data_IF_939226536792
#
_entry.id   IF_939226536792
#
_cell.length_a   1.000
_cell.length_b   1.000
_cell.length_c   1.000
_cell.angle_alpha   90.00
_cell.angle_beta   90.00
_cell.angle_gamma   90.00
#
_symmetry.space_group_name_H-M   'P 1'
#
loop_
_entity.id
_entity.type
_entity.pdbx_description
1 polymer ?
#
# COMPACT_ATOMS: atom_id res chain seq x y z
N UNK A 1 -6.66 -15.40 -11.88
CA UNK A 1 -5.70 -15.46 -10.70
C UNK A 1 -4.82 -14.44 -11.00
N UNK A 2 -4.83 -13.44 -11.49
CA UNK A 2 -3.76 -12.35 -11.98
C UNK A 2 -4.72 -11.20 -10.97
N UNK A 3 -5.99 -11.25 -11.13
CA UNK A 3 -7.46 -10.03 -10.79
C UNK A 3 -7.39 -10.28 -9.05
N UNK A 4 -7.31 -11.50 -8.99
CA UNK A 4 -7.09 -11.77 -7.14
C UNK A 4 -6.29 -11.64 -6.70
N UNK A 5 -4.93 -12.16 -7.31
CA UNK A 5 -3.62 -10.94 -6.40
C UNK A 5 -3.59 -9.83 -6.38
N UNK A 6 -4.18 -9.03 -7.17
CA UNK A 6 -4.67 -7.46 -7.40
C UNK A 6 -5.28 -7.14 -6.46
N UNK A 7 -6.36 -7.46 -6.02
CA UNK A 7 -7.63 -7.13 -5.29
C UNK A 7 -6.89 -7.85 -3.98
N UNK A 8 -6.45 -8.51 -3.54
CA UNK A 8 -5.73 -8.89 -2.17
C UNK A 8 -4.59 -8.26 -2.15
N UNK A 9 -3.73 -7.46 -2.67
CA UNK A 9 -2.64 -7.06 -2.43
C UNK A 9 -3.23 -5.29 -2.13
N UNK A 10 -4.14 -4.79 -2.95
CA UNK A 10 -5.20 -3.79 -2.82
C UNK A 10 -5.59 -3.63 -1.61
N UNK A 11 -6.12 -4.43 -0.83
CA UNK A 11 -7.27 -4.73 0.21
C UNK A 11 -5.78 -4.74 1.85
N UNK A 12 -5.03 -5.20 1.10
CA UNK A 12 -3.69 -4.96 2.53
C UNK A 12 -3.22 -4.05 2.58
N UNK A 13 -3.33 -3.18 0.84
CA UNK A 13 -2.43 -1.96 1.02
C UNK A 13 -3.26 -0.47 1.87
N UNK A 14 -4.54 -1.03 1.08
CA UNK A 14 -5.53 0.09 2.13
C UNK A 14 -5.82 0.08 4.05
N UNK A 15 -5.58 -1.48 4.14
CA UNK A 15 -5.57 -1.60 5.57
C UNK A 15 -4.59 -1.06 6.16
N UNK A 16 -3.27 -1.17 5.62
CA UNK A 16 -2.02 -0.99 6.27
C UNK A 16 -2.19 0.80 6.43
N UNK A 17 -2.44 1.72 4.98
CA UNK A 17 -2.70 2.85 5.04
C UNK A 17 -3.50 3.54 6.15
N UNK A 18 -4.79 3.13 6.17
CA UNK A 18 -5.71 3.02 7.00
C UNK A 18 -5.26 3.46 8.67
N UNK A 19 -4.92 1.99 8.82
CA UNK A 19 -3.89 1.28 10.10
C UNK A 19 -3.15 2.26 10.28
N UNK A 20 -2.44 3.08 9.53
CA UNK A 20 -1.02 3.84 9.71
C UNK A 20 -1.72 5.40 10.32
N UNK A 21 -3.17 5.41 9.91
CA UNK A 21 -3.88 7.01 10.07
C UNK A 21 -4.01 6.87 11.76
N UNK A 22 -4.76 5.47 12.49
CA UNK A 22 -4.88 5.65 13.86
C UNK A 22 -3.44 5.22 14.55
N UNK A 23 -2.53 5.20 14.23
CA UNK A 23 -1.37 5.25 14.85
C UNK A 23 -0.69 6.92 14.74
N UNK A 24 -0.88 7.14 16.47
CA UNK A 24 0.20 8.34 16.52
C UNK A 24 1.38 8.15 16.80
N UNK A 25 2.23 7.66 15.76
CA UNK A 25 3.42 6.61 16.13
C UNK A 25 4.43 7.53 14.66
N UNK A 26 5.09 8.71 15.48
CA UNK A 26 6.26 9.28 14.24
C UNK A 26 7.00 8.30 13.69
N UNK A 27 7.82 7.03 14.04
CA UNK A 27 8.18 5.65 13.22
C UNK A 27 7.76 4.64 13.64
N UNK A 28 7.71 4.07 12.08
CA UNK A 28 6.99 2.40 12.12
C UNK A 28 8.35 1.35 12.02
N UNK A 29 8.26 0.48 12.82
CA UNK A 29 9.36 -0.63 12.75
C UNK A 29 8.93 -1.53 11.56
N UNK A 30 9.56 -1.53 10.30
CA UNK A 30 9.39 -1.86 8.98
C UNK A 30 10.23 -2.89 8.53
N UNK A 31 10.45 -3.58 7.82
CA UNK A 31 12.15 -4.28 7.06
C UNK A 31 12.97 -4.67 8.35
N UNK A 32 12.47 -4.47 9.62
CA UNK A 32 13.56 -4.50 10.24
C UNK A 32 14.84 -3.21 10.53
N UNK A 33 14.42 -1.86 10.27
CA UNK A 33 14.19 -1.03 10.42
C UNK A 33 13.14 0.45 11.18
N UNK A 34 13.44 1.21 11.58
CA UNK A 34 12.46 2.25 12.07
C UNK A 34 12.64 3.01 10.45
N UNK A 35 11.56 3.40 9.94
CA UNK A 35 11.04 4.25 8.80
C UNK A 35 9.92 5.32 9.45
N UNK A 36 10.52 6.75 8.82
CA UNK A 36 8.94 7.83 9.48
C UNK A 36 7.91 6.81 8.74
N UNK A 37 6.70 7.20 9.74
CA UNK A 37 5.34 7.44 9.39
C UNK A 37 5.13 7.51 7.99
N UNK A 38 5.23 9.32 7.35
CA UNK A 38 5.42 9.85 6.51
C UNK A 38 5.97 8.54 4.83
N UNK A 39 7.34 8.32 5.39
CA UNK A 39 8.27 7.29 4.36
C UNK A 39 6.96 5.75 3.93
N UNK A 40 6.17 5.51 5.40
CA UNK A 40 5.71 4.27 5.17
C UNK A 40 4.28 4.37 4.09
N UNK A 41 4.07 5.75 4.49
CA UNK A 41 2.50 6.33 3.87
C UNK A 41 2.80 5.91 2.21
N UNK A 42 4.12 6.88 2.33
CA UNK A 42 4.59 7.01 0.65
C UNK A 42 4.83 5.44 -0.01
N UNK A 43 5.22 4.55 0.45
CA UNK A 43 5.42 3.75 -0.07
C UNK A 43 4.17 2.38 -0.51
N UNK A 44 3.25 2.97 0.66
CA UNK A 44 2.14 2.62 0.24
C UNK A 44 1.06 3.09 -0.73
N UNK A 45 1.20 4.74 -0.86
CA UNK A 45 0.63 5.61 -2.01
C UNK A 45 1.39 4.79 -3.47
N UNK A 46 2.68 4.85 -3.25
CA UNK A 46 3.29 4.31 -4.61
C UNK A 46 2.80 3.02 -5.09
N UNK A 47 2.59 1.94 -4.14
CA UNK A 47 1.75 1.01 -4.30
C UNK A 47 0.68 0.50 -5.13
N UNK A 48 -0.23 1.39 -4.24
CA UNK A 48 -1.71 1.56 -4.33
C UNK A 48 -1.83 2.01 -5.98
N UNK A 49 -0.60 3.21 -6.50
CA UNK A 49 -1.01 3.81 -7.72
C UNK A 49 -0.52 2.98 -8.50
N UNK A 50 0.44 2.24 -8.38
CA UNK A 50 1.30 0.89 -9.30
C UNK A 50 0.00 -0.04 -9.50
N UNK A 51 -0.71 -0.76 -8.66
CA UNK A 51 -1.87 -1.39 -9.04
C UNK A 51 -3.36 -0.83 -8.96
N UNK A 52 -3.43 0.41 -8.98
CA UNK A 52 -4.30 0.97 -10.23
C UNK A 52 -4.01 1.21 -11.47
N UNK A 53 -2.42 1.86 -12.00
CA UNK A 53 -2.01 1.55 -13.04
C UNK A 53 -2.33 0.27 -13.69
N UNK A 54 -1.84 -0.95 -13.01
CA UNK A 54 -1.97 -2.42 -13.40
C UNK A 54 -3.32 -3.01 -13.95
N UNK A 55 -4.35 -2.57 -12.66
CA UNK A 55 -6.11 -2.04 -13.08
C UNK A 55 -6.16 -1.66 -14.35
N UNK A 56 -5.63 0.04 -14.39
CA UNK A 56 -6.26 0.46 -15.87
C UNK A 56 -5.79 -0.28 -17.08
N UNK A 57 -4.61 -1.00 -17.10
CA UNK A 57 -3.78 -1.42 -17.94
C UNK A 57 -4.42 -3.19 -18.35
N UNK A 58 -5.91 -4.07 -17.42
CA UNK A 58 -5.95 -4.82 -17.51
C UNK A 58 -7.29 -4.56 -17.94
N UNK A 59 -7.87 -3.30 -17.57
CA UNK A 59 -9.47 -2.92 -17.72
C UNK A 59 -9.42 -2.27 -19.51
N UNK A 60 -7.86 -1.60 -19.84
CA UNK A 60 -8.08 -1.14 -21.36
C UNK A 60 -7.97 -2.30 -22.37
N UNK A 61 -7.44 -3.73 -21.70
CA UNK A 61 -7.27 -4.86 -22.68
C UNK A 61 -8.42 -5.75 -22.85
#
# INVERSE_FOLDING_TARGET
>A
MRKTILIIGGILALANVAYSFFRDTETVFFFGKDVNIWLYRLIWLFMAVLILNAYRKEVKK
#
